data_IF_494462671577
#
_entry.id   IF_494462671577
#
_cell.length_a   1.000
_cell.length_b   1.000
_cell.length_c   1.000
_cell.angle_alpha   90.00
_cell.angle_beta   90.00
_cell.angle_gamma   90.00
#
_symmetry.space_group_name_H-M   'P 1'
#
loop_
_entity.id
_entity.type
_entity.pdbx_description
1 polymer ?
#
# COMPACT_ATOMS: atom_id res chain seq x y z
N UNK A 1 18.80 15.67 4.04
CA UNK A 1 18.21 14.96 4.78
C UNK A 1 17.73 13.94 5.02
N UNK A 2 18.19 13.21 6.16
CA UNK A 2 18.20 12.01 5.80
C UNK A 2 16.47 11.50 5.72
N UNK A 3 16.28 10.67 4.75
CA UNK A 3 14.61 10.01 4.91
C UNK A 3 14.81 9.18 5.65
N UNK A 4 14.00 9.14 6.95
CA UNK A 4 14.10 7.89 7.70
C UNK A 4 13.20 6.94 7.30
N UNK A 5 13.67 5.77 6.96
CA UNK A 5 12.64 4.36 6.46
C UNK A 5 11.86 4.19 7.89
N UNK A 6 12.10 4.23 8.87
CA UNK A 6 11.22 4.42 10.07
C UNK A 6 9.92 5.14 10.04
N UNK A 7 10.20 6.08 10.12
CA UNK A 7 9.22 7.54 9.62
C UNK A 7 7.97 7.23 8.46
N UNK A 8 8.74 7.36 7.62
CA UNK A 8 7.90 6.72 6.29
C UNK A 8 7.06 5.09 6.22
N UNK A 9 7.57 4.04 7.21
CA UNK A 9 6.88 3.29 7.46
C UNK A 9 5.66 3.24 8.32
N UNK A 10 5.85 4.46 9.63
CA UNK A 10 4.72 4.71 10.17
C UNK A 10 3.80 5.83 9.35
N UNK A 11 3.81 6.39 8.24
CA UNK A 11 2.93 7.13 7.63
C UNK A 11 1.93 6.23 7.16
N UNK A 12 2.87 4.84 6.47
CA UNK A 12 2.20 4.21 5.28
C UNK A 12 1.10 3.69 6.22
N UNK A 13 1.29 3.25 7.07
CA UNK A 13 0.22 2.25 8.44
C UNK A 13 -0.78 3.01 8.38
N UNK A 14 -0.59 4.75 8.56
CA UNK A 14 -1.81 5.79 8.85
C UNK A 14 -2.64 5.66 8.08
N UNK A 15 -2.04 6.19 6.50
CA UNK A 15 -2.98 6.37 4.93
C UNK A 15 -3.54 4.77 4.76
N UNK A 16 -2.93 3.31 5.02
CA UNK A 16 -3.69 2.34 5.52
C UNK A 16 -4.64 1.90 6.23
N UNK A 17 -4.63 2.79 7.19
CA UNK A 17 -5.91 3.08 8.40
C UNK A 17 -6.35 3.75 7.75
N UNK A 18 -6.47 5.28 7.18
CA UNK A 18 -7.09 6.12 6.55
C UNK A 18 -8.11 5.43 5.27
N UNK A 19 -7.40 4.59 4.45
CA UNK A 19 -8.08 3.55 3.81
C UNK A 19 -9.15 2.21 4.07
N UNK A 20 -8.47 1.75 5.16
CA UNK A 20 -9.50 1.15 6.21
C UNK A 20 -11.02 1.82 6.74
N UNK A 21 -10.33 2.95 6.75
CA UNK A 21 -11.71 3.81 7.88
C UNK A 21 -12.98 4.20 6.95
N UNK A 22 -12.95 4.08 5.31
CA UNK A 22 -13.20 4.63 4.15
C UNK A 22 -13.74 3.14 4.15
N UNK A 23 -13.34 1.65 4.34
CA UNK A 23 -14.29 0.90 4.32
C UNK A 23 -15.39 0.78 5.49
N UNK A 24 -15.12 0.69 6.49
CA UNK A 24 -15.55 0.72 7.74
C UNK A 24 -16.29 2.10 8.07
N UNK A 25 -16.40 2.82 7.69
CA UNK A 25 -17.37 3.98 7.09
C UNK A 25 -18.52 4.26 6.63
N UNK A 26 -18.08 3.49 4.96
CA UNK A 26 -18.95 3.96 3.82
C UNK A 26 -19.42 2.25 3.41
N UNK A 27 -18.68 1.16 3.45
CA UNK A 27 -19.05 0.27 3.12
C UNK A 27 -18.65 0.23 1.33
N UNK A 28 -18.40 -1.72 1.38
CA UNK A 28 -18.15 -1.98 0.16
C UNK A 28 -18.83 -1.25 -1.12
N UNK A 29 -20.39 -1.28 -0.84
CA UNK A 29 -21.32 -0.63 -1.85
C UNK A 29 -20.96 0.44 -2.58
N UNK A 30 -20.42 1.44 -1.37
CA UNK A 30 -20.27 3.05 -1.43
C UNK A 30 -19.03 2.87 -2.45
N UNK A 31 -17.99 2.56 -2.19
CA UNK A 31 -16.79 2.15 -2.90
C UNK A 31 -16.67 2.04 -4.24
N UNK A 32 -17.75 1.10 -4.52
CA UNK A 32 -18.13 0.43 -6.04
C UNK A 32 -19.08 1.24 -6.73
N UNK A 33 -19.83 1.80 -5.97
CA UNK A 33 -21.23 2.71 -7.20
C UNK A 33 -20.93 4.02 -6.59
N UNK A 34 -20.52 4.97 -5.85
CA UNK A 34 -19.96 6.48 -5.40
C UNK A 34 -18.98 6.49 -6.00
N UNK A 35 -19.00 7.76 -7.15
CA UNK A 35 -17.37 7.87 -7.94
C UNK A 35 -16.55 8.68 -6.88
N UNK A 36 -16.92 9.77 -5.95
CA UNK A 36 -16.44 10.28 -5.10
C UNK A 36 -15.80 9.68 -3.96
N UNK A 37 -16.66 8.76 -3.41
CA UNK A 37 -15.79 8.03 -2.85
C UNK A 37 -14.70 6.32 -3.12
N UNK A 38 -14.91 6.56 -4.12
CA UNK A 38 -14.22 5.35 -4.76
C UNK A 38 -12.85 6.27 -5.61
N UNK A 39 -12.92 7.54 -5.66
CA UNK A 39 -11.92 8.07 -5.91
C UNK A 39 -11.05 8.34 -4.83
N UNK A 40 -11.51 9.11 -3.48
CA UNK A 40 -11.00 8.47 -2.02
C UNK A 40 -10.41 7.48 -1.45
N UNK A 41 -11.47 6.36 -1.63
CA UNK A 41 -10.48 5.39 -1.64
C UNK A 41 -9.23 4.73 -2.35
N UNK A 42 -9.53 5.15 -3.35
CA UNK A 42 -8.15 4.91 -4.55
C UNK A 42 -7.10 6.15 -4.30
N UNK A 43 -6.60 7.25 -3.61
CA UNK A 43 -6.01 8.22 -2.99
C UNK A 43 -5.33 7.85 -1.99
N UNK A 44 -6.12 6.96 -0.94
CA UNK A 44 -5.93 6.48 0.16
C UNK A 44 -4.68 5.13 0.11
N UNK A 45 -4.90 4.68 -1.05
CA UNK A 45 -4.11 3.64 -1.62
C UNK A 45 -3.10 3.86 -2.29
N UNK A 46 -3.33 5.17 -2.93
CA UNK A 46 -1.70 6.08 -3.48
C UNK A 46 -1.17 6.26 -2.69
N UNK A 47 -0.96 7.08 -1.75
CA UNK A 47 -0.83 7.35 -0.19
C UNK A 47 -0.26 6.37 0.35
N UNK A 48 -0.79 5.40 0.71
CA UNK A 48 -0.29 3.87 1.12
C UNK A 48 1.22 3.75 0.04
N UNK A 49 1.08 3.48 -1.23
CA UNK A 49 1.65 2.80 -2.37
C UNK A 49 2.92 3.66 -2.45
N UNK A 50 3.03 5.46 -2.00
CA UNK A 50 3.52 6.37 -1.95
C UNK A 50 4.87 6.26 -0.98
N UNK A 51 4.22 5.43 0.38
CA UNK A 51 5.08 5.70 1.54
C UNK A 51 5.77 4.52 1.21
N UNK A 52 5.12 3.01 1.04
CA UNK A 52 5.90 2.05 0.74
C UNK A 52 7.03 2.08 -0.46
N UNK A 53 6.85 3.17 -1.46
CA UNK A 53 8.09 2.78 -2.10
C UNK A 53 8.92 4.03 -1.88
N UNK A 54 8.67 5.14 -1.02
CA UNK A 54 9.73 5.39 0.10
C UNK A 54 10.76 4.76 1.03
N UNK A 55 10.09 3.87 1.45
CA UNK A 55 10.41 2.94 2.18
C UNK A 55 11.70 1.95 1.75
N UNK A 56 10.99 1.88 0.93
CA UNK A 56 12.39 0.73 -0.20
C UNK A 56 13.32 2.04 -0.89
N UNK A 57 12.90 3.11 -1.15
CA UNK A 57 14.29 4.04 -1.83
C UNK A 57 15.25 4.13 -0.96
N UNK A 58 14.95 4.51 0.85
CA UNK A 58 15.52 4.48 2.38
C UNK A 58 16.57 3.45 2.68
N UNK A 59 16.19 2.02 1.79
CA UNK A 59 16.98 0.98 2.13
C UNK A 59 17.78 0.59 0.38
N UNK A 60 17.58 1.25 -0.37
CA UNK A 60 18.12 0.74 -1.65
C UNK A 60 17.67 -0.57 -2.13
N UNK A 61 16.51 -0.20 -2.13
CA UNK A 61 16.28 -1.86 -2.90
C UNK A 61 15.68 -1.75 -4.38
N UNK A 62 16.05 -2.41 -5.05
CA UNK A 62 15.82 -1.96 -6.24
C UNK A 62 14.20 -2.33 -7.18
N UNK A 63 14.28 -2.44 -8.28
CA UNK A 63 12.53 -3.06 -8.88
C UNK A 63 13.01 -4.33 -9.21
N UNK A 64 14.30 -4.63 -9.55
CA UNK A 64 14.20 -6.02 -10.04
C UNK A 64 14.68 -7.14 -8.47
N UNK A 65 15.24 -6.37 -7.22
CA UNK A 65 15.31 -7.06 -6.48
C UNK A 65 13.99 -7.71 -6.10
N UNK A 66 13.16 -6.55 -6.09
CA UNK A 66 11.71 -6.79 -5.20
C UNK A 66 10.92 -7.86 -6.48
N UNK A 67 10.91 -7.43 -7.75
CA UNK A 67 10.20 -8.25 -8.47
C UNK A 67 10.48 -9.84 -8.26
N UNK A 68 11.86 -10.09 -7.94
CA UNK A 68 12.59 -11.50 -7.68
C UNK A 68 12.38 -12.20 -6.82
N UNK A 69 11.70 -11.51 -5.49
CA UNK A 69 11.30 -12.03 -4.19
C UNK A 69 10.14 -12.11 -4.19
N UNK A 70 9.40 -11.22 -4.49
CA UNK A 70 7.57 -10.68 -5.28
C UNK A 70 7.27 -12.69 -6.39
N UNK A 71 7.59 -12.65 -7.26
CA UNK A 71 7.53 -13.38 -8.04
C UNK A 71 7.64 -14.80 -7.11
N UNK A 72 8.88 -14.90 -6.45
CA UNK A 72 9.16 -16.23 -5.79
C UNK A 72 7.75 -16.58 -4.53
N UNK A 73 7.84 -15.42 -3.83
CA UNK A 73 6.68 -15.28 -2.98
C UNK A 73 5.21 -15.74 -3.24
N UNK A 74 4.72 -15.10 -4.68
CA UNK A 74 3.80 -15.50 -5.13
C UNK A 74 3.72 -17.03 -5.90
N UNK A 75 4.33 -17.52 -6.05
CA UNK A 75 4.58 -19.01 -6.57
C UNK A 75 4.20 -19.69 -5.37
N UNK A 76 5.08 -19.51 -4.65
CA UNK A 76 5.21 -20.58 -3.23
C UNK A 76 3.76 -20.43 -2.82
N UNK A 77 2.78 -18.87 -2.85
CA UNK A 77 1.34 -19.10 -2.03
C UNK A 77 0.30 -19.89 -3.26
N UNK A 78 0.53 -19.63 -3.99
CA UNK A 78 -0.24 -20.42 -5.33
C UNK A 78 0.19 -22.19 -4.87
N UNK A 79 1.02 -22.87 -4.50
CA UNK A 79 1.41 -23.91 -4.13
C UNK A 79 0.68 -24.26 -2.60
N UNK A 80 0.24 -23.36 -1.75
CA UNK A 80 -0.27 -23.79 -0.21
C UNK A 80 -1.40 -23.47 -0.18
N UNK A 81 -1.76 -24.76 -0.45
CA UNK A 81 -3.45 -25.49 -0.43
C UNK A 81 -3.14 -26.32 1.03
#
# INVERSE_FOLDING_TARGET
MKINAKDKLLYMFIEAGEMADIIKKQGDESIMQDMPVREHFIEEMCDTLMYLNDVMLCYGISPEELEKVYLKKHEKNMKRW
#
